data_IF_874270952269
#
_entry.id   IF_874270952269
#
_cell.length_a   1.000
_cell.length_b   1.000
_cell.length_c   1.000
_cell.angle_alpha   90.00
_cell.angle_beta   90.00
_cell.angle_gamma   90.00
#
_symmetry.space_group_name_H-M   'P 1'
#
loop_
_entity.id
_entity.type
_entity.pdbx_description
1 polymer ?
#
# COMPACT_ATOMS: atom_id res chain seq x y z
N UNK A 1 8.16 14.63 8.92
CA UNK A 1 8.12 12.78 8.87
C UNK A 1 7.19 12.42 7.79
N UNK A 2 7.35 11.45 7.26
CA UNK A 2 6.79 10.50 6.49
C UNK A 2 6.00 9.81 7.05
N UNK A 3 4.70 10.86 6.68
CA UNK A 3 2.88 10.46 6.79
C UNK A 3 2.51 9.19 5.49
N UNK A 4 3.03 7.87 6.03
CA UNK A 4 2.14 6.85 5.18
C UNK A 4 1.00 7.33 5.05
N UNK A 5 0.72 7.82 3.93
CA UNK A 5 -0.89 7.64 3.05
C UNK A 5 -0.96 7.10 2.28
N UNK A 6 -2.29 6.51 1.65
CA UNK A 6 -2.63 6.03 0.65
C UNK A 6 -2.26 7.05 -0.91
N UNK A 7 -2.07 8.36 -0.67
CA UNK A 7 -1.68 9.54 -1.81
C UNK A 7 0.33 9.35 -1.71
N UNK A 8 0.91 8.64 -1.25
CA UNK A 8 2.18 8.45 -0.93
C UNK A 8 2.36 7.02 -2.09
N UNK A 9 3.19 6.87 -3.03
CA UNK A 9 3.79 6.38 -3.64
C UNK A 9 3.97 4.88 -3.24
N UNK A 10 3.56 3.71 -4.11
CA UNK A 10 3.55 2.77 -3.55
C UNK A 10 4.68 2.16 -3.02
N UNK A 11 6.13 2.43 -4.68
CA UNK A 11 7.07 2.19 -4.45
C UNK A 11 7.60 2.87 -2.60
N UNK A 12 7.47 3.66 -2.34
CA UNK A 12 8.22 3.97 -0.84
C UNK A 12 7.56 3.58 0.13
N UNK A 13 6.51 2.97 -0.33
CA UNK A 13 5.88 2.02 0.79
C UNK A 13 6.05 0.87 0.86
N UNK A 14 6.69 0.31 -0.07
CA UNK A 14 7.39 -1.35 -0.74
C UNK A 14 8.54 -0.85 0.31
N UNK A 15 9.22 -0.03 -0.13
CA UNK A 15 10.70 0.14 0.09
C UNK A 15 11.18 0.35 2.25
N UNK A 16 9.79 0.69 2.26
CA UNK A 16 9.77 0.29 3.84
C UNK A 16 9.13 -0.78 4.57
N UNK A 17 10.00 -1.27 5.64
CA UNK A 17 9.74 -3.17 5.99
C UNK A 17 8.13 -2.70 6.54
N UNK A 18 7.45 -2.19 7.48
CA UNK A 18 6.77 -1.60 8.44
C UNK A 18 5.45 -1.54 7.60
N UNK A 19 5.18 -0.72 6.61
CA UNK A 19 4.27 -0.55 5.52
C UNK A 19 4.07 -2.04 4.48
N UNK A 20 5.15 -2.01 4.08
CA UNK A 20 5.38 -3.82 3.59
C UNK A 20 4.77 -5.09 4.25
N UNK A 21 4.98 -5.02 5.71
CA UNK A 21 4.32 -6.07 6.58
C UNK A 21 2.77 -6.03 6.46
N UNK A 22 2.08 -4.27 6.72
CA UNK A 22 0.95 -4.31 6.68
C UNK A 22 0.21 -4.33 5.76
N UNK A 23 0.66 -4.08 4.60
CA UNK A 23 0.56 -4.64 2.91
C UNK A 23 0.02 -5.73 2.80
N UNK A 24 1.32 -6.32 3.57
CA UNK A 24 1.21 -8.37 3.34
C UNK A 24 0.72 -9.09 4.10
N UNK A 25 0.28 -8.35 5.40
CA UNK A 25 -0.59 -9.04 6.71
C UNK A 25 -2.38 -8.56 5.97
N UNK A 26 -2.70 -7.46 5.26
CA UNK A 26 -3.92 -7.12 4.92
C UNK A 26 -4.31 -7.90 3.36
N UNK A 27 -3.41 -7.84 2.51
CA UNK A 27 -3.13 -8.25 1.33
C UNK A 27 -2.19 -9.39 0.68
N UNK A 28 -2.36 -10.37 1.17
CA UNK A 28 -1.01 -11.52 0.85
C UNK A 28 -0.44 -11.31 -0.37
N UNK A 29 0.27 -11.06 -1.00
CA UNK A 29 0.84 -11.19 -2.44
C UNK A 29 1.05 -9.84 -3.05
N UNK A 30 0.74 -8.79 -2.26
CA UNK A 30 0.81 -7.38 -2.71
C UNK A 30 2.52 -7.20 -2.68
N UNK A 31 3.49 -8.28 -2.26
CA UNK A 31 5.19 -7.50 -2.50
C UNK A 31 5.42 -8.51 -3.91
N UNK A 32 4.70 -9.59 -4.51
CA UNK A 32 5.04 -10.10 -4.94
C UNK A 32 4.36 -10.14 -6.55
N UNK A 33 3.58 -9.12 -6.66
CA UNK A 33 2.68 -8.94 -7.60
C UNK A 33 2.82 -7.95 -8.57
N UNK A 34 3.59 -8.89 -9.81
CA UNK A 34 4.14 -7.79 -10.38
C UNK A 34 3.26 -6.60 -11.17
N UNK A 35 1.43 -6.66 -11.13
CA UNK A 35 1.06 -5.48 -11.87
C UNK A 35 1.35 -4.22 -10.24
N UNK A 36 1.82 -4.64 -9.09
CA UNK A 36 2.02 -3.77 -7.92
C UNK A 36 3.28 -3.44 -8.17
N UNK A 37 4.11 -3.86 -8.74
CA UNK A 37 5.48 -3.57 -8.87
C UNK A 37 5.63 -2.68 -10.47
N UNK A 38 4.77 -2.71 -11.34
CA UNK A 38 4.55 -1.72 -12.43
C UNK A 38 3.45 -0.49 -11.54
N UNK A 39 2.89 -0.77 -10.57
CA UNK A 39 2.18 0.65 -9.91
C UNK A 39 3.09 1.03 -8.35
N UNK A 40 4.07 0.40 -8.49
CA UNK A 40 5.25 1.24 -7.99
C UNK A 40 5.42 2.79 -8.04
N UNK A 41 5.47 3.31 -8.91
CA UNK A 41 5.23 4.60 -9.40
C UNK A 41 4.00 5.48 -8.91
N UNK A 42 2.99 4.80 -8.82
CA UNK A 42 1.68 4.99 -8.81
C UNK A 42 1.41 4.66 -6.95
N UNK A 43 0.40 5.69 -6.84
CA UNK A 43 0.17 6.00 -5.35
C UNK A 43 -0.85 4.43 -5.47
N UNK A 44 -1.06 4.42 -3.83
CA UNK A 44 -1.88 3.40 -3.06
C UNK A 44 -3.50 3.52 -3.37
N UNK A 45 -3.93 4.69 -3.45
CA UNK A 45 -5.21 5.01 -3.63
C UNK A 45 -5.54 4.80 -5.11
N UNK A 46 -4.77 5.09 -6.32
CA UNK A 46 -4.76 4.69 -7.55
C UNK A 46 -4.84 3.35 -7.57
N UNK A 47 -3.81 2.61 -7.69
CA UNK A 47 -3.96 1.05 -7.65
C UNK A 47 -5.48 0.32 -7.14
N UNK A 48 -5.83 0.93 -5.95
CA UNK A 48 -6.61 -0.01 -4.89
C UNK A 48 -8.10 0.95 -6.43
N UNK A 49 -7.79 1.90 -7.10
CA UNK A 49 -9.75 1.91 -7.96
C UNK A 49 -8.90 1.33 -9.64
N UNK A 50 -8.01 0.87 -9.43
CA UNK A 50 -8.09 -0.23 -10.78
C UNK A 50 -8.83 -1.13 -10.44
N UNK A 51 -10.06 -1.39 -11.75
CA UNK A 51 -10.78 -2.70 -11.56
C UNK A 51 -9.68 -4.01 -11.47
N UNK A 52 -9.83 -4.95 -10.87
CA UNK A 52 -9.09 -6.00 -10.95
C UNK A 52 -7.60 -6.10 -10.60
N UNK A 53 -7.14 -5.49 -10.01
CA UNK A 53 -5.98 -4.69 -9.13
C UNK A 53 -5.73 -5.96 -7.90
N UNK A 54 -6.42 -6.44 -7.89
CA UNK A 54 -6.60 -7.73 -6.57
C UNK A 54 -6.35 -6.93 -5.01
N UNK A 55 -6.64 -5.28 -5.36
CA UNK A 55 -6.79 -4.52 -4.18
C UNK A 55 -8.00 -4.01 -3.35
N UNK A 56 -8.34 -4.63 -2.72
CA UNK A 56 -9.58 -4.15 -1.45
C UNK A 56 -9.42 -2.79 -1.40
N UNK A 57 -10.20 -1.83 -2.27
CA UNK A 57 -10.85 -0.70 -1.29
C UNK A 57 -11.29 -0.31 -0.30
N UNK A 58 -11.59 -1.55 0.59
CA UNK A 58 -12.16 -1.24 1.68
C UNK A 58 -10.82 -1.22 2.72
N UNK A 59 -9.46 -2.24 2.23
CA UNK A 59 -8.39 -2.07 3.54
C UNK A 59 -7.53 -0.75 2.86
N UNK A 60 -7.71 -0.07 1.98
CA UNK A 60 -7.12 1.37 1.58
C UNK A 60 -6.84 2.28 3.07
N UNK A 61 -8.41 2.21 3.50
CA UNK A 61 -8.35 3.51 5.09
C UNK A 61 -7.97 3.07 6.08
N UNK A 62 -7.61 1.11 6.16
CA UNK A 62 -7.26 0.43 7.32
C UNK A 62 -5.40 0.52 7.69
N UNK A 63 -5.17 0.71 6.14
CA UNK A 63 -3.72 1.22 6.02
C UNK A 63 -3.28 2.56 5.90
N UNK A 64 -4.42 3.40 5.45
CA UNK A 64 -3.94 4.73 5.53
C UNK A 64 -3.79 5.24 7.29
N UNK A 65 -4.67 4.54 7.90
CA UNK A 65 -5.49 5.15 9.08
C UNK A 65 -4.14 3.78 10.41
N UNK A 66 -3.18 2.98 9.66
CA UNK A 66 -2.00 2.57 10.39
C UNK A 66 -1.38 3.51 10.48
N UNK A 67 -1.15 4.42 11.60
CA UNK A 67 0.14 5.40 12.20
C UNK A 67 0.99 4.05 12.80
N UNK A 68 1.95 3.86 11.91
CA UNK A 68 3.40 3.05 12.49
C UNK A 68 4.28 3.48 13.17
N UNK A 69 3.93 5.17 13.61
CA UNK A 69 4.67 5.59 14.95
C UNK A 69 3.33 6.51 15.90
N UNK A 70 2.61 5.69 16.64
CA UNK A 70 2.32 6.20 17.45
C UNK A 70 3.72 6.90 18.36
N UNK A 71 4.24 7.77 18.67
CA UNK A 71 4.77 8.10 20.09
C UNK A 71 4.44 7.91 21.69
#
# INVERSE_FOLDING_TARGET
MPKYSIKSKLGDLMKNPKARAVLEKHLPGISKDPQLKKGFKMNLKFIAKIPGSGFPKEKLPAIDADPSSNN
#
